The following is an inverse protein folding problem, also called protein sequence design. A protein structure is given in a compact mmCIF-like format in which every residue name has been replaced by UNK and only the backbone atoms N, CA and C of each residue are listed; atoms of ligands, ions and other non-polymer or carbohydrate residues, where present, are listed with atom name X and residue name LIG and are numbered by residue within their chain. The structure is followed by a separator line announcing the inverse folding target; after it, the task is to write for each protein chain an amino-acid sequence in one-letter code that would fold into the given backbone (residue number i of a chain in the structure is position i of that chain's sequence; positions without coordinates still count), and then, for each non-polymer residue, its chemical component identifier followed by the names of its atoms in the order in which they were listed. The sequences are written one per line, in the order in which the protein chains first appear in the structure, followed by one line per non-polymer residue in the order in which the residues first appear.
data_IF_177656456220
#
_entry.id   IF_177656456220
#
_cell.length_a   1.000
_cell.length_b   1.000
_cell.length_c   1.000
_cell.angle_alpha   90.00
_cell.angle_beta   90.00
_cell.angle_gamma   90.00
#
_symmetry.space_group_name_H-M   'P 1'
#
loop_
_entity.id
_entity.type
_entity.pdbx_description
1 polymer ?
#
# COMPACT_ATOMS: atom_id res chain seq x y z
N UNK A 1 -21.36 -39.73 -20.90
CA UNK A 1 -19.92 -38.90 -20.89
C UNK A 1 -20.24 -37.66 -21.50
N UNK A 2 -20.63 -36.37 -20.77
CA UNK A 2 -20.16 -35.67 -19.73
C UNK A 2 -18.84 -34.99 -19.75
N UNK A 3 -19.22 -34.04 -20.44
CA UNK A 3 -17.63 -32.83 -20.76
C UNK A 3 -18.42 -31.81 -20.22
N UNK A 4 -19.06 -31.80 -19.14
CA UNK A 4 -20.23 -30.42 -18.79
C UNK A 4 -19.79 -30.25 -17.57
N UNK A 5 -19.25 -30.67 -17.03
CA UNK A 5 -18.64 -30.30 -15.25
C UNK A 5 -17.58 -29.39 -15.04
N UNK A 6 -16.85 -28.73 -15.90
CA UNK A 6 -15.57 -28.04 -15.86
C UNK A 6 -15.94 -26.63 -16.10
N UNK A 7 -17.26 -26.11 -15.97
CA UNK A 7 -17.51 -24.66 -16.07
C UNK A 7 -17.65 -24.07 -14.61
N UNK A 8 -17.56 -25.03 -13.19
CA UNK A 8 -18.08 -24.09 -12.12
C UNK A 8 -17.18 -24.27 -10.99
N UNK A 9 -16.20 -23.52 -10.64
CA UNK A 9 -15.27 -23.15 -10.08
C UNK A 9 -15.47 -22.02 -9.69
N UNK A 10 -16.19 -21.80 -8.55
CA UNK A 10 -16.19 -20.67 -7.66
C UNK A 10 -15.05 -20.57 -7.23
N UNK A 11 -14.50 -19.35 -7.31
CA UNK A 11 -12.86 -19.26 -7.01
C UNK A 11 -13.54 -18.27 -5.62
N UNK A 12 -12.95 -19.17 -3.94
CA UNK A 12 -13.48 -18.56 -3.26
C UNK A 12 -12.77 -17.00 -3.23
N UNK A 13 -13.32 -15.61 -2.69
CA UNK A 13 -12.71 -14.62 -2.79
C UNK A 13 -12.60 -14.09 -1.68
N UNK A 14 -11.77 -13.33 -0.50
CA UNK A 14 -11.10 -12.92 0.56
C UNK A 14 -12.56 -12.18 0.86
N UNK A 15 -12.70 -11.49 1.88
CA UNK A 15 -13.51 -10.51 2.58
C UNK A 15 -12.72 -9.25 1.67
N UNK A 16 -13.84 -8.59 0.66
CA UNK A 16 -13.37 -7.38 -0.07
C UNK A 16 -12.58 -7.29 -1.33
N UNK A 17 -12.41 -8.41 -2.10
CA UNK A 17 -12.37 -8.47 -3.04
C UNK A 17 -13.10 -9.67 -3.80
N UNK A 18 -13.25 -9.57 -5.27
CA UNK A 18 -14.12 -10.35 -5.36
C UNK A 18 -13.53 -10.12 -7.33
N UNK A 19 -13.57 -11.91 -7.64
CA UNK A 19 -12.86 -12.63 -8.77
C UNK A 19 -14.25 -12.74 -9.62
N UNK A 20 -13.58 -12.68 -11.09
CA UNK A 20 -14.81 -12.51 -11.92
C UNK A 20 -13.90 -13.30 -12.72
N UNK A 21 -14.54 -14.02 -13.82
CA UNK A 21 -13.90 -15.02 -15.03
C UNK A 21 -14.94 -14.54 -16.35
N UNK A 22 -14.50 -13.39 -17.47
CA UNK A 22 -15.28 -13.29 -18.43
C UNK A 22 -15.11 -13.90 -19.55
N UNK A 23 -15.59 -15.85 -20.32
CA UNK A 23 -15.54 -16.24 -20.97
C UNK A 23 -15.39 -15.56 -22.54
N UNK A 24 -15.85 -14.65 -22.59
CA UNK A 24 -16.02 -14.10 -24.35
C UNK A 24 -16.15 -12.60 -24.11
N UNK A 25 -15.13 -12.34 -24.81
CA UNK A 25 -15.73 -10.64 -25.10
C UNK A 25 -16.59 -10.54 -25.92
N UNK A 26 -17.81 -9.80 -25.50
CA UNK A 26 -19.10 -9.96 -26.69
C UNK A 26 -18.91 -8.78 -26.95
N UNK A 27 -18.86 -8.44 -28.85
CA UNK A 27 -18.63 -7.58 -29.26
C UNK A 27 -20.20 -6.64 -29.09
N UNK A 28 -19.67 -5.37 -28.72
CA UNK A 28 -20.61 -4.48 -28.45
C UNK A 28 -21.55 -4.15 -28.62
N UNK A 29 -21.81 -4.27 -30.35
CA UNK A 29 -22.93 -3.62 -30.75
C UNK A 29 -24.13 -4.68 -31.35
N UNK A 30 -24.33 -6.04 -30.24
CA UNK A 30 -25.03 -6.83 -30.78
C UNK A 30 -26.66 -7.29 -29.92
N UNK A 31 -26.59 -6.20 -28.93
CA UNK A 31 -27.56 -6.25 -27.60
C UNK A 31 -28.50 -4.83 -27.44
N UNK A 32 -29.34 -4.77 -28.06
CA UNK A 32 -30.87 -4.04 -27.62
C UNK A 32 -32.06 -3.98 -28.52
N UNK A 33 -32.94 -4.98 -28.31
CA UNK A 33 -34.19 -4.61 -29.04
C UNK A 33 -34.47 -3.06 -29.28
N UNK A 34 -34.64 -2.25 -30.45
CA UNK A 34 -35.06 -0.94 -30.18
C UNK A 34 -36.10 -0.67 -29.52
N UNK A 35 -37.31 -1.52 -30.29
CA UNK A 35 -38.62 -0.91 -29.75
C UNK A 35 -39.08 -0.66 -28.46
N UNK A 36 -39.18 -1.21 -27.23
CA UNK A 36 -39.03 -1.19 -26.44
C UNK A 36 -38.18 0.64 -25.30
N UNK A 37 -37.25 0.56 -25.94
CA UNK A 37 -36.39 1.99 -25.32
C UNK A 37 -36.22 2.72 -26.28
N UNK A 38 -37.05 3.01 -27.30
CA UNK A 38 -36.55 4.19 -27.82
C UNK A 38 -37.89 5.71 -27.47
N UNK A 39 -38.94 4.94 -26.88
CA UNK A 39 -39.28 6.27 -26.31
C UNK A 39 -38.98 6.98 -25.24
N UNK A 40 -38.23 6.23 -23.73
CA UNK A 40 -37.58 6.52 -23.00
C UNK A 40 -36.25 7.28 -23.55
N UNK A 41 -35.42 6.90 -24.46
CA UNK A 41 -34.02 7.34 -24.94
C UNK A 41 -34.59 8.31 -25.24
N UNK A 42 -35.76 9.00 -25.54
CA UNK A 42 -35.79 10.56 -26.05
C UNK A 42 -36.13 11.43 -25.53
N UNK A 43 -36.78 10.91 -24.15
CA UNK A 43 -36.96 11.95 -22.84
C UNK A 43 -36.02 12.64 -22.25
N UNK A 44 -36.38 13.34 -22.46
CA UNK A 44 -35.74 15.05 -21.51
C UNK A 44 -36.72 15.72 -20.75
N UNK A 45 -36.52 16.10 -19.79
CA UNK A 45 -37.25 17.30 -18.72
C UNK A 45 -37.46 18.33 -19.71
N UNK A 46 -39.09 18.70 -19.37
CA UNK A 46 -39.50 19.99 -19.95
C UNK A 46 -39.36 21.45 -19.21
N UNK A 47 -38.05 21.18 -18.34
CA UNK A 47 -37.80 22.06 -17.73
C UNK A 47 -35.70 22.40 -18.54
N UNK A 48 -36.00 22.07 -20.29
CA UNK A 48 -34.95 22.17 -20.63
C UNK A 48 -34.86 23.90 -21.32
N UNK A 49 -33.84 24.16 -21.48
CA UNK A 49 -34.21 25.99 -21.70
C UNK A 49 -34.40 25.82 -23.15
N UNK A 50 -35.11 26.97 -23.82
CA UNK A 50 -35.50 26.77 -25.18
C UNK A 50 -34.29 27.09 -25.89
N UNK A 51 -32.86 27.54 -25.69
CA UNK A 51 -31.62 28.16 -26.46
C UNK A 51 -31.36 26.27 -26.78
N UNK A 52 -31.29 25.91 -25.72
CA UNK A 52 -30.51 24.09 -25.84
C UNK A 52 -31.49 23.95 -26.58
N UNK A 53 -33.09 23.94 -27.01
CA UNK A 53 -33.62 22.97 -27.73
C UNK A 53 -34.07 23.70 -29.08
N UNK A 54 -33.55 24.80 -29.38
CA UNK A 54 -33.39 25.38 -30.50
C UNK A 54 -31.86 25.22 -31.21
N UNK A 55 -30.95 25.07 -30.35
CA UNK A 55 -29.41 24.20 -31.08
C UNK A 55 -29.62 22.89 -31.46
N UNK A 56 -30.36 22.36 -30.57
CA UNK A 56 -30.24 20.79 -31.19
C UNK A 56 -31.37 20.49 -32.79
N UNK A 57 -32.62 21.09 -32.71
CA UNK A 57 -33.30 21.32 -33.43
C UNK A 57 -32.71 22.06 -34.57
N UNK A 58 -31.76 23.21 -34.77
CA UNK A 58 -30.89 23.48 -35.69
C UNK A 58 -29.68 22.58 -36.35
N UNK A 59 -29.33 21.45 -35.56
CA UNK A 59 -28.27 20.26 -36.27
C UNK A 59 -29.36 19.44 -37.22
N UNK A 60 -30.86 19.15 -36.84
CA UNK A 60 -31.60 18.42 -37.60
C UNK A 60 -32.20 18.95 -38.25
N UNK A 61 -32.39 20.43 -38.14
CA UNK A 61 -33.24 21.13 -39.58
C UNK A 61 -31.88 20.89 -40.44
N UNK A 62 -30.84 21.42 -40.58
CA UNK A 62 -29.73 21.24 -41.52
C UNK A 62 -29.80 19.98 -42.21
N UNK A 63 -29.86 18.65 -41.22
CA UNK A 63 -29.56 17.53 -42.00
C UNK A 63 -30.51 16.22 -40.70
N UNK A 64 -31.35 15.57 -41.35
CA UNK A 64 -31.66 14.77 -40.24
C UNK A 64 -31.14 14.11 -40.21
N UNK A 65 -29.97 13.06 -40.92
CA UNK A 65 -29.18 11.73 -40.85
C UNK A 65 -28.72 11.94 -39.61
N UNK A 66 -28.62 10.72 -38.49
CA UNK A 66 -28.33 10.20 -37.18
C UNK A 66 -26.71 10.93 -36.94
N UNK A 67 -26.02 10.36 -38.26
CA UNK A 67 -24.44 10.60 -38.54
C UNK A 67 -24.18 11.58 -38.52
N UNK A 68 -24.98 12.81 -39.67
CA UNK A 68 -24.18 14.17 -39.92
C UNK A 68 -24.87 15.16 -38.31
N UNK A 69 -25.61 15.07 -37.45
CA UNK A 69 -25.66 15.48 -36.41
C UNK A 69 -25.21 15.44 -35.32
N UNK A 70 -24.47 13.62 -35.55
CA UNK A 70 -23.48 13.48 -34.31
C UNK A 70 -22.46 13.76 -34.56
N UNK A 71 -21.84 14.43 -36.29
CA UNK A 71 -20.78 14.92 -36.14
C UNK A 71 -21.04 16.11 -36.28
N UNK A 72 -21.96 17.05 -36.25
CA UNK A 72 -22.19 18.38 -35.67
C UNK A 72 -22.27 18.71 -34.83
N UNK A 73 -22.50 18.26 -33.66
CA UNK A 73 -22.52 17.69 -31.71
C UNK A 73 -21.13 17.98 -31.35
N UNK A 74 -20.04 16.90 -31.73
CA UNK A 74 -18.65 17.12 -32.06
C UNK A 74 -17.72 18.28 -32.50
N UNK A 75 -18.25 18.95 -33.60
CA UNK A 75 -17.97 20.17 -34.27
C UNK A 75 -17.75 20.79 -33.02
N UNK A 76 -19.07 21.11 -32.74
CA UNK A 76 -19.53 22.28 -31.33
C UNK A 76 -18.63 22.30 -30.54
N UNK A 77 -18.78 21.02 -29.80
CA UNK A 77 -17.79 20.77 -28.49
C UNK A 77 -16.58 21.18 -28.73
N UNK A 78 -15.81 20.85 -30.01
CA UNK A 78 -14.01 21.06 -30.33
C UNK A 78 -14.01 22.75 -30.92
N UNK A 79 -15.17 23.07 -31.53
CA UNK A 79 -15.10 24.82 -32.03
C UNK A 79 -15.41 25.80 -31.28
N UNK A 80 -15.98 25.26 -30.19
CA UNK A 80 -16.69 26.45 -29.50
C UNK A 80 -15.77 27.05 -28.13
N UNK A 81 -14.70 26.02 -28.03
CA UNK A 81 -13.73 26.78 -26.71
C UNK A 81 -14.13 26.17 -25.55
N UNK A 82 -14.43 24.18 -25.58
CA UNK A 82 -14.70 24.08 -24.44
C UNK A 82 -13.23 23.99 -23.78
N UNK A 83 -13.62 23.25 -22.44
CA UNK A 83 -12.17 23.12 -21.85
C UNK A 83 -12.31 22.13 -20.39
N UNK A 84 -11.71 20.86 -20.94
CA UNK A 84 -11.49 20.22 -19.71
C UNK A 84 -11.11 20.63 -18.18
N UNK A 85 -11.47 20.34 -17.13
CA UNK A 85 -11.28 20.11 -15.37
C UNK A 85 -11.87 19.84 -14.66
N UNK A 86 -11.07 18.91 -14.23
CA UNK A 86 -11.84 18.16 -13.10
C UNK A 86 -12.09 19.02 -11.90
N UNK A 87 -12.13 20.39 -11.52
CA UNK A 87 -12.49 21.12 -10.40
C UNK A 87 -13.32 22.33 -10.90
N UNK A 88 -14.46 22.25 -12.29
CA UNK A 88 -15.01 22.84 -13.00
C UNK A 88 -15.18 24.47 -11.55
N UNK A 89 -16.25 24.07 -10.71
CA UNK A 89 -16.66 24.40 -9.88
C UNK A 89 -18.02 24.43 -10.34
N UNK A 90 -18.90 24.62 -8.99
CA UNK A 90 -20.21 24.15 -8.76
C UNK A 90 -21.75 24.80 -9.85
N UNK A 91 -21.97 23.64 -10.21
CA UNK A 91 -23.20 24.21 -11.19
C UNK A 91 -24.28 24.33 -10.52
N UNK A 92 -25.55 25.50 -10.68
CA UNK A 92 -26.52 25.69 -9.92
C UNK A 92 -27.83 26.13 -11.03
N UNK A 93 -28.90 26.09 -10.46
CA UNK A 93 -30.05 25.60 -11.93
C UNK A 93 -29.43 26.11 -12.82
N UNK A 94 -30.28 25.02 -13.77
CA UNK A 94 -30.04 25.31 -15.22
C UNK A 94 -28.26 25.17 -15.77
N UNK A 95 -28.01 24.18 -14.97
CA UNK A 95 -26.38 23.75 -15.17
C UNK A 95 -26.16 23.60 -16.88
N UNK A 96 -27.06 22.82 -17.59
CA UNK A 96 -26.93 22.69 -18.92
C UNK A 96 -26.85 24.07 -19.59
N UNK A 97 -27.53 24.93 -19.88
CA UNK A 97 -26.78 26.03 -20.42
C UNK A 97 -25.85 26.79 -20.10
N UNK A 98 -26.12 26.47 -18.30
CA UNK A 98 -24.53 27.84 -18.30
C UNK A 98 -23.54 26.79 -18.52
N UNK A 99 -23.50 25.73 -18.92
CA UNK A 99 -22.04 24.80 -19.11
C UNK A 99 -22.04 25.17 -21.12
N UNK A 100 -22.98 24.96 -21.69
CA UNK A 100 -22.77 25.07 -22.97
C UNK A 100 -22.89 26.23 -23.86
N UNK A 101 -23.12 27.19 -23.18
CA UNK A 101 -23.06 29.01 -23.63
C UNK A 101 -22.39 29.73 -23.10
N UNK A 102 -22.34 29.54 -21.65
CA UNK A 102 -21.19 30.51 -20.76
C UNK A 102 -20.00 29.62 -20.56
N UNK A 103 -20.14 29.33 -19.25
CA UNK A 103 -18.75 28.34 -19.01
C UNK A 103 -18.17 27.87 -19.63
N UNK A 104 -18.51 26.49 -20.86
CA UNK A 104 -17.72 25.76 -21.16
C UNK A 104 -16.62 24.85 -20.47
N UNK A 105 -16.89 24.61 -19.16
CA UNK A 105 -15.46 24.06 -18.32
C UNK A 105 -16.28 22.91 -17.39
N UNK A 106 -16.04 21.73 -17.71
CA UNK A 106 -16.52 20.49 -16.94
C UNK A 106 -15.66 19.47 -17.04
N UNK A 107 -16.12 18.56 -16.37
CA UNK A 107 -15.35 16.83 -16.67
C UNK A 107 -16.48 16.50 -17.42
N UNK A 108 -15.77 14.73 -17.40
CA UNK A 108 -16.81 13.76 -18.73
C UNK A 108 -18.12 13.46 -18.60
N UNK A 109 -18.43 14.02 -17.33
CA UNK A 109 -19.95 14.03 -16.79
C UNK A 109 -20.79 15.03 -17.35
N UNK A 110 -20.04 16.25 -17.15
CA UNK A 110 -21.01 17.46 -18.30
C UNK A 110 -20.62 17.02 -19.19
N UNK A 111 -19.81 17.13 -20.42
CA UNK A 111 -20.13 16.31 -21.73
C UNK A 111 -20.95 15.45 -21.99
N UNK A 112 -20.63 14.65 -21.13
CA UNK A 112 -21.65 12.99 -21.37
C UNK A 112 -23.06 13.65 -21.45
N UNK A 113 -23.54 14.48 -20.58
CA UNK A 113 -24.94 14.27 -20.11
C UNK A 113 -25.22 15.25 -20.72
N UNK A 114 -24.81 16.45 -21.46
CA UNK A 114 -24.63 17.99 -22.39
C UNK A 114 -25.06 17.00 -24.04
N UNK A 115 -23.92 16.05 -24.31
CA UNK A 115 -24.00 15.61 -25.74
C UNK A 115 -25.46 14.62 -25.98
N UNK A 116 -25.73 13.67 -24.74
CA UNK A 116 -26.68 12.85 -25.01
C UNK A 116 -27.75 14.01 -24.78
N UNK A 117 -28.31 14.47 -23.86
CA UNK A 117 -29.56 15.68 -24.15
C UNK A 117 -29.65 16.54 -25.14
N UNK A 118 -28.55 16.84 -25.95
CA UNK A 118 -29.07 17.37 -27.07
C UNK A 118 -29.33 16.34 -28.23
N UNK A 119 -28.11 15.07 -28.24
CA UNK A 119 -29.13 14.38 -29.67
C UNK A 119 -30.62 13.83 -29.40
N UNK A 120 -30.94 13.29 -27.94
CA UNK A 120 -32.42 13.04 -27.48
C UNK A 120 -33.23 14.75 -28.16
N UNK A 121 -33.09 15.72 -27.46
CA UNK A 121 -33.53 16.70 -28.23
C UNK A 121 -33.63 16.71 -30.06
N UNK A 122 -32.46 16.25 -30.68
CA UNK A 122 -32.46 16.10 -31.91
C UNK A 122 -33.02 15.17 -32.35
N UNK A 123 -33.61 14.54 -32.01
CA UNK A 123 -34.20 13.13 -32.30
C UNK A 123 -33.36 11.79 -32.01
N UNK A 124 -32.21 11.79 -32.03
CA UNK A 124 -31.13 10.69 -31.85
C UNK A 124 -31.55 10.09 -30.45
N UNK A 125 -31.82 8.80 -30.66
CA UNK A 125 -31.41 7.83 -28.76
C UNK A 125 -30.72 7.72 -28.90
N UNK A 126 -30.23 8.28 -27.70
CA UNK A 126 -28.72 8.35 -26.87
C UNK A 126 -29.10 8.35 -24.90
N UNK A 127 -28.22 7.56 -24.30
CA UNK A 127 -27.91 7.48 -22.68
C UNK A 127 -26.28 7.77 -22.64
N UNK A 128 -26.32 7.91 -21.50
CA UNK A 128 -24.73 8.21 -20.63
C UNK A 128 -24.45 6.35 -20.06
N UNK A 129 -23.04 6.53 -20.32
CA UNK A 129 -22.64 5.72 -19.78
C UNK A 129 -21.46 5.75 -18.86
N UNK A 130 -21.07 5.05 -17.66
CA UNK A 130 -20.37 5.28 -16.56
C UNK A 130 -19.60 4.10 -16.67
N UNK A 131 -18.26 4.26 -16.43
CA UNK A 131 -17.37 3.42 -16.23
C UNK A 131 -16.08 3.49 -15.96
N UNK A 132 -15.00 2.58 -16.51
CA UNK A 132 -13.71 3.01 -16.66
C UNK A 132 -13.29 3.15 -18.00
N UNK A 133 -12.29 4.10 -18.17
CA UNK A 133 -11.86 4.20 -19.28
C UNK A 133 -10.02 4.72 -19.46
N UNK A 134 -9.28 3.31 -20.09
CA UNK A 134 -7.69 3.44 -20.34
C UNK A 134 -7.65 1.87 -19.12
N UNK A 135 -6.61 2.05 -18.42
CA UNK A 135 -5.95 1.56 -17.68
C UNK A 135 -4.01 1.51 -17.80
N UNK A 136 -3.65 0.90 -16.46
CA UNK A 136 -2.01 0.94 -16.45
C UNK A 136 -1.64 -0.69 -16.64
N UNK A 137 -1.22 -1.03 -18.03
CA UNK A 137 -0.50 -2.46 -18.34
C UNK A 137 0.66 -2.74 -17.80
N UNK A 138 0.85 -3.22 -16.42
CA UNK A 138 1.59 -3.85 -15.82
C UNK A 138 2.39 -4.49 -16.32
N UNK A 139 3.68 -4.39 -16.93
CA UNK A 139 4.67 -5.43 -17.77
C UNK A 139 5.12 -6.78 -17.07
N UNK A 140 4.87 -6.62 -15.67
CA UNK A 140 6.16 -7.49 -14.96
C UNK A 140 4.66 -8.55 -14.25
N UNK A 141 3.65 -8.08 -14.05
CA UNK A 141 2.54 -9.10 -13.45
C UNK A 141 1.51 -9.25 -14.94
N UNK A 142 1.77 -9.04 -16.06
CA UNK A 142 0.82 -9.08 -16.79
C UNK A 142 -0.56 -8.63 -16.44
N UNK A 143 -1.13 -7.51 -16.25
CA UNK A 143 -2.19 -7.37 -15.77
C UNK A 143 -2.78 -5.83 -16.29
N UNK A 144 -3.99 -5.03 -16.70
CA UNK A 144 -4.48 -4.08 -16.74
C UNK A 144 -4.76 -3.64 -15.44
N UNK A 145 -4.01 -2.48 -15.05
CA UNK A 145 -4.46 -1.87 -13.17
C UNK A 145 -5.67 -0.85 -13.71
N UNK A 146 -6.40 -0.94 -13.35
CA UNK A 146 -7.74 0.22 -13.49
C UNK A 146 -8.42 0.40 -12.17
N UNK A 147 -7.73 2.21 -12.05
CA UNK A 147 -8.09 2.95 -10.70
C UNK A 147 -9.27 3.43 -10.82
N UNK A 148 -9.73 4.08 -9.61
CA UNK A 148 -10.72 5.24 -9.33
C UNK A 148 -10.43 6.27 -9.90
N UNK A 149 -9.32 6.89 -10.14
CA UNK A 149 -8.70 7.72 -11.46
C UNK A 149 -9.15 7.87 -13.01
N UNK A 150 -9.67 6.66 -13.42
CA UNK A 150 -9.76 6.38 -14.65
C UNK A 150 -11.47 6.29 -15.05
N UNK A 151 -12.14 6.99 -13.69
CA UNK A 151 -13.71 6.54 -14.01
C UNK A 151 -13.61 7.85 -15.07
N UNK A 152 -14.66 7.23 -15.75
CA UNK A 152 -14.94 8.29 -17.17
C UNK A 152 -16.34 8.05 -16.91
N UNK A 153 -17.17 8.68 -17.84
CA UNK A 153 -18.57 8.71 -18.55
C UNK A 153 -18.36 8.68 -19.86
N UNK A 154 -18.77 8.39 -20.97
CA UNK A 154 -18.96 8.49 -22.50
C UNK A 154 -20.53 8.56 -22.64
N UNK A 155 -21.22 8.19 -24.06
CA UNK A 155 -22.60 8.59 -24.29
C UNK A 155 -22.58 7.50 -25.37
N UNK A 156 -23.64 6.51 -25.61
CA UNK A 156 -24.42 5.98 -26.83
C UNK A 156 -25.32 6.30 -27.48
N UNK A 157 -25.16 6.00 -28.57
CA UNK A 157 -26.19 6.96 -29.39
C UNK A 157 -26.45 5.80 -30.52
N UNK A 158 -28.11 5.47 -30.86
CA UNK A 158 -28.29 4.43 -31.77
C UNK A 158 -28.57 5.46 -33.05
N UNK A 159 -27.58 4.24 -34.04
CA UNK A 159 -27.57 4.51 -35.41
C UNK A 159 -28.36 3.61 -35.82
N UNK A 160 -29.00 4.02 -36.82
CA UNK A 160 -30.34 2.75 -38.02
C UNK A 160 -29.62 1.36 -38.57
N UNK A 161 -27.91 1.90 -38.92
CA UNK A 161 -27.31 0.81 -39.43
C UNK A 161 -26.12 -0.03 -38.81
N UNK A 162 -25.75 0.75 -37.55
CA UNK A 162 -25.08 0.06 -36.85
C UNK A 162 -25.15 -0.54 -35.29
N UNK A 163 -26.27 0.37 -35.06
CA UNK A 163 -27.02 0.04 -33.68
C UNK A 163 -26.38 0.53 -33.19
N UNK A 164 -26.39 0.66 -31.58
CA UNK A 164 -25.56 1.43 -30.47
C UNK A 164 -24.31 1.49 -30.87
N UNK A 165 -24.03 2.66 -31.07
CA UNK A 165 -22.14 3.33 -31.20
C UNK A 165 -21.98 4.16 -30.02
N UNK A 166 -20.71 3.74 -29.68
CA UNK A 166 -20.29 4.92 -28.38
C UNK A 166 -19.66 6.29 -29.18
N UNK A 167 -19.81 7.29 -28.40
CA UNK A 167 -19.72 8.81 -28.82
C UNK A 167 -19.18 9.08 -27.56
N UNK A 168 -17.86 9.54 -27.69
CA UNK A 168 -17.24 10.12 -26.25
C UNK A 168 -16.80 11.71 -26.92
N UNK A 169 -17.57 12.67 -26.46
CA UNK A 169 -17.73 14.19 -26.49
C UNK A 169 -16.27 14.91 -25.61
N UNK A 170 -15.78 13.72 -24.74
CA UNK A 170 -14.22 14.39 -24.14
C UNK A 170 -13.47 14.30 -24.99
N UNK A 171 -13.14 13.17 -25.94
CA UNK A 171 -12.15 12.97 -26.81
C UNK A 171 -11.85 13.83 -27.55
N UNK A 172 -12.95 14.94 -28.18
CA UNK A 172 -12.48 15.78 -29.19
C UNK A 172 -12.39 17.17 -28.58
N UNK A 173 -12.38 17.31 -27.19
CA UNK A 173 -11.91 18.89 -26.11
C UNK A 173 -10.33 17.97 -25.46
N UNK A 174 -10.21 16.43 -24.74
CA UNK A 174 -9.27 16.24 -24.18
C UNK A 174 -8.36 15.05 -24.88
N UNK A 175 -8.16 14.84 -25.92
CA UNK A 175 -7.94 14.07 -26.40
C UNK A 175 -6.76 13.09 -25.58
N UNK A 176 -5.70 14.00 -24.80
CA UNK A 176 -4.44 13.21 -24.14
C UNK A 176 -4.88 12.93 -23.24
N UNK A 177 -6.53 12.59 -22.77
CA UNK A 177 -7.29 12.20 -21.19
C UNK A 177 -6.96 10.09 -21.94
N UNK A 178 -7.93 10.56 -22.74
CA UNK A 178 -8.60 9.13 -23.55
C UNK A 178 -7.21 8.18 -23.77
N UNK A 179 -6.05 8.81 -24.23
CA UNK A 179 -4.96 8.17 -24.82
C UNK A 179 -3.70 7.95 -23.64
N UNK A 180 -3.70 9.01 -22.32
CA UNK A 180 -3.03 8.62 -21.71
C UNK A 180 -3.50 8.36 -20.25
N UNK A 181 -3.15 7.47 -19.64
CA UNK A 181 -3.75 7.36 -17.95
C UNK A 181 -2.13 7.88 -17.43
N UNK A 182 -3.35 8.83 -16.33
CA UNK A 182 -2.19 9.37 -15.20
C UNK A 182 -1.27 10.69 -15.14
N UNK A 183 -0.32 10.25 -15.91
CA UNK A 183 0.70 11.24 -16.70
C UNK A 183 0.44 12.28 -16.82
N UNK A 184 -0.76 12.69 -17.26
CA UNK A 184 -1.20 14.17 -17.53
C UNK A 184 -1.95 14.48 -16.70
N UNK A 185 -2.31 13.64 -15.69
CA UNK A 185 -2.89 14.35 -14.65
C UNK A 185 -1.82 14.72 -13.31
N UNK A 186 -0.50 13.74 -13.53
CA UNK A 186 0.53 14.95 -12.90
C UNK A 186 1.70 15.60 -13.09
N UNK A 187 1.00 15.69 -14.81
CA UNK A 187 1.41 17.26 -15.31
C UNK A 187 0.58 18.19 -14.79
N UNK A 188 -0.68 18.32 -14.72
CA UNK A 188 -1.56 19.40 -14.27
C UNK A 188 -1.67 19.68 -12.92
N UNK A 189 -1.24 18.43 -12.12
CA UNK A 189 -0.89 18.71 -10.84
C UNK A 189 0.15 19.26 -10.37
N UNK A 190 1.05 19.12 -10.86
CA UNK A 190 2.04 19.91 -10.67
C UNK A 190 2.37 21.25 -11.44
N UNK A 191 1.71 21.37 -12.26
CA UNK A 191 1.30 22.84 -12.60
C UNK A 191 0.77 23.90 -11.98
N UNK A 192 -0.51 22.81 -11.08
CA UNK A 192 -1.33 23.61 -10.34
C UNK A 192 -1.11 23.96 -8.66
N UNK A 193 -0.16 23.44 -8.55
CA UNK A 193 0.28 23.83 -7.12
C UNK A 193 1.52 24.50 -7.05
N UNK A 194 1.55 25.44 -6.69
CA UNK A 194 2.35 27.00 -6.37
C UNK A 194 2.81 26.69 -4.94
N UNK A 195 2.82 25.67 -4.58
CA UNK A 195 3.96 24.95 -3.77
C UNK A 195 5.00 24.52 -3.42
N UNK A 196 5.99 24.86 -3.66
CA UNK A 196 7.73 24.33 -3.74
C UNK A 196 8.53 24.02 -4.63
N UNK A 197 8.77 24.91 -5.22
CA UNK A 197 9.76 24.58 -6.40
C UNK A 197 10.81 23.77 -6.83
N UNK A 198 11.36 22.73 -5.76
CA UNK A 198 12.54 22.02 -5.76
C UNK A 198 12.93 20.78 -5.67
N UNK A 199 11.96 20.20 -4.58
CA UNK A 199 12.38 18.92 -4.23
C UNK A 199 11.52 17.72 -4.97
N UNK A 200 10.30 17.99 -5.31
CA UNK A 200 9.29 17.26 -5.97
C UNK A 200 9.90 17.01 -7.36
N UNK A 201 9.90 18.17 -7.95
CA UNK A 201 10.30 17.81 -9.79
C UNK A 201 11.61 16.90 -9.81
N UNK A 202 12.45 16.69 -9.26
CA UNK A 202 13.59 16.03 -9.77
C UNK A 202 13.66 14.63 -9.56
N UNK A 203 12.74 13.91 -8.53
CA UNK A 203 12.44 13.07 -7.57
C UNK A 203 11.63 12.01 -8.50
N UNK A 204 10.50 12.62 -8.86
CA UNK A 204 9.70 11.80 -9.93
C UNK A 204 10.37 11.30 -11.32
N UNK A 205 11.05 11.89 -11.84
CA UNK A 205 11.44 12.23 -13.34
C UNK A 205 12.68 11.10 -13.33
N UNK A 206 12.90 10.45 -11.92
CA UNK A 206 13.98 9.46 -12.33
C UNK A 206 13.42 8.21 -12.37
N UNK A 207 13.48 7.13 -13.38
CA UNK A 207 12.73 5.58 -13.76
C UNK A 207 12.99 4.57 -12.72
N UNK A 208 14.03 4.94 -11.61
CA UNK A 208 14.20 4.06 -10.43
C UNK A 208 12.97 3.85 -9.87
N UNK A 209 11.91 5.15 -9.42
CA UNK A 209 10.85 5.12 -8.24
C UNK A 209 9.90 4.76 -9.43
N UNK A 210 9.71 4.93 -10.87
CA UNK A 210 8.46 3.98 -11.61
C UNK A 210 8.25 2.52 -11.48
N UNK A 211 9.74 2.35 -11.52
CA UNK A 211 10.17 0.63 -11.11
C UNK A 211 9.80 0.27 -9.68
N UNK A 212 10.23 0.82 -8.87
CA UNK A 212 9.99 0.79 -7.53
C UNK A 212 8.33 0.35 -7.22
N UNK A 213 7.68 1.84 -7.57
CA UNK A 213 5.92 1.47 -7.65
C UNK A 213 5.24 0.05 -8.18
N UNK A 214 5.75 -0.20 -9.84
CA UNK A 214 5.24 -0.82 -10.33
C UNK A 214 5.82 -2.66 -9.55
N UNK A 215 6.62 -2.51 -9.16
CA UNK A 215 7.60 -3.91 -8.37
C UNK A 215 6.68 -3.69 -6.62
N UNK A 216 6.35 -2.96 -6.54
CA UNK A 216 4.98 -2.72 -4.78
C UNK A 216 3.88 -2.83 -5.49
N UNK A 217 3.23 -2.22 -6.69
CA UNK A 217 2.14 -3.25 -7.07
C UNK A 217 2.25 -4.40 -7.39
N UNK A 218 3.35 -5.33 -8.26
CA UNK A 218 3.18 -6.52 -8.25
C UNK A 218 3.59 -7.16 -7.12
N UNK A 219 4.24 -6.67 -6.14
CA UNK A 219 3.77 -7.53 -4.55
C UNK A 219 2.90 -7.44 -3.54
N UNK A 220 2.14 -6.15 -3.89
CA UNK A 220 0.93 -6.35 -3.27
C UNK A 220 -0.26 -6.89 -3.99
N UNK A 221 -0.37 -6.92 -5.52
CA UNK A 221 -0.98 -8.21 -6.25
C UNK A 221 -0.48 -9.67 -6.00
N UNK A 222 0.64 -9.65 -6.07
CA UNK A 222 0.85 -11.03 -5.72
C UNK A 222 0.54 -11.40 -3.93
N UNK A 223 0.90 -9.95 -2.98
CA UNK A 223 0.35 -10.83 -1.88
C UNK A 223 -1.28 -11.13 -1.49
N UNK A 224 -2.10 -9.79 -2.14
CA UNK A 224 -3.58 -9.83 -2.08
C UNK A 224 -3.87 -11.62 -2.61
N UNK A 225 -3.38 -11.35 -3.70
CA UNK A 225 -3.56 -13.13 -4.13
C UNK A 225 -2.82 -14.01 -3.90
N UNK A 226 -1.66 -14.17 -3.01
CA UNK A 226 -1.60 -15.54 -2.39
C UNK A 226 -1.30 -15.51 -1.03
N UNK A 227 -1.25 -14.59 0.09
CA UNK A 227 -1.01 -14.10 1.46
C UNK A 227 -2.63 -14.27 1.90
N UNK A 228 -3.71 -12.76 1.82
CA UNK A 228 -4.89 -12.86 1.72
C UNK A 228 -5.77 -13.89 0.71
N UNK A 229 -5.14 -14.40 -0.04
CA UNK A 229 -5.80 -15.24 -0.60
C UNK A 229 -5.71 -16.82 -0.77
N UNK A 230 -4.84 -16.98 0.86
CA UNK A 230 -4.57 -17.91 0.75
C UNK A 230 -5.25 -19.36 0.97
N UNK A 231 -5.64 -19.69 -0.20
CA UNK A 231 -7.08 -21.11 -0.61
C UNK A 231 -5.93 -22.42 -0.43
N UNK A 232 -6.71 -23.56 -0.74
CA UNK A 232 -6.22 -24.50 -0.66
C UNK A 232 -5.35 -24.93 -2.11
N UNK A 233 -5.47 -24.17 -2.73
CA UNK A 233 -4.62 -24.14 -4.24
C UNK A 233 -3.30 -24.11 -4.01
N UNK A 234 -3.37 -22.26 -3.35
CA UNK A 234 -1.96 -21.66 -3.61
C UNK A 234 -1.43 -22.81 -2.29
N UNK A 235 -1.69 -22.92 -1.37
CA UNK A 235 -0.95 -23.66 -0.44
C UNK A 235 -0.37 -25.55 -1.24
N UNK A 236 -1.23 -25.93 -1.98
CA UNK A 236 -0.83 -26.89 -3.35
C UNK A 236 0.40 -26.61 -3.78
N UNK A 237 0.37 -25.75 -3.99
CA UNK A 237 1.25 -24.93 -5.13
C UNK A 237 2.30 -24.79 -4.85
N UNK A 238 2.53 -24.53 -3.66
CA UNK A 238 3.68 -23.55 -2.67
C UNK A 238 4.26 -25.33 -1.96
N UNK A 239 3.57 -26.12 -1.88
CA UNK A 239 4.07 -27.79 -1.01
C UNK A 239 4.86 -27.98 -2.25
N UNK A 240 4.23 -28.18 -3.69
CA UNK A 240 4.74 -29.14 -4.66
C UNK A 240 5.94 -27.98 -5.08
N UNK A 241 6.10 -26.80 -4.89
CA UNK A 241 7.50 -26.42 -4.93
C UNK A 241 8.73 -26.24 -4.39
N UNK A 242 8.12 -26.65 -2.84
CA UNK A 242 9.31 -27.07 -2.35
C UNK A 242 9.55 -28.61 -1.81
N UNK A 243 8.34 -29.50 -2.59
CA UNK A 243 9.33 -30.49 -2.74
C UNK A 243 8.06 -31.54 -1.91
N UNK A 244 7.18 -31.13 -1.25
CA UNK A 244 6.65 -31.73 -0.08
C UNK A 244 4.60 -32.07 -0.94
N UNK A 245 5.05 -33.02 -1.64
CA UNK A 245 3.74 -33.04 -2.85
C UNK A 245 2.90 -34.04 -1.16
N UNK A 246 1.58 -33.37 -1.07
CA UNK A 246 0.31 -34.48 -0.90
C UNK A 246 0.42 -34.20 1.28
N UNK A 247 1.05 -33.65 1.65
CA UNK A 247 1.02 -32.98 2.92
C UNK A 247 -0.37 -32.78 3.21
N UNK A 248 -1.22 -33.64 4.00
CA UNK A 248 -3.03 -32.98 4.82
C UNK A 248 -2.49 -31.73 5.28
N UNK A 249 -3.95 -31.02 5.20
CA UNK A 249 -3.46 -29.79 6.12
C UNK A 249 -3.01 -29.85 7.27
N UNK A 250 -3.56 -30.88 7.99
CA UNK A 250 -3.33 -31.14 9.75
C UNK A 250 -1.71 -31.41 10.02
N UNK A 251 -0.78 -32.32 8.96
CA UNK A 251 0.41 -32.26 9.09
C UNK A 251 1.44 -30.84 8.94
N UNK A 252 1.12 -29.98 7.85
CA UNK A 252 1.39 -28.55 8.19
C UNK A 252 1.06 -27.84 9.16
N UNK A 253 0.40 -27.69 10.25
CA UNK A 253 -0.25 -27.40 11.27
C UNK A 253 1.26 -27.90 12.43
N UNK A 254 1.26 -29.43 12.46
CA UNK A 254 2.46 -30.21 13.35
C UNK A 254 3.74 -29.78 12.65
N UNK A 255 3.93 -29.66 11.76
CA UNK A 255 5.63 -28.69 11.19
C UNK A 255 5.51 -27.03 11.63
N UNK A 256 4.22 -26.57 11.40
CA UNK A 256 4.76 -25.25 11.82
C UNK A 256 4.51 -24.95 13.28
N UNK A 257 4.20 -26.16 14.17
CA UNK A 257 4.15 -25.70 15.80
C UNK A 257 5.55 -26.35 16.16
N UNK A 258 6.46 -27.50 15.06
CA UNK A 258 7.95 -27.53 15.55
C UNK A 258 8.78 -26.32 15.01
N UNK A 259 8.47 -26.01 14.03
CA UNK A 259 9.52 -25.08 13.54
C UNK A 259 8.98 -24.02 14.92
N UNK A 260 8.02 -23.21 15.07
CA UNK A 260 7.65 -22.31 16.23
C UNK A 260 8.60 -23.18 17.53
N UNK A 261 8.27 -24.16 18.08
CA UNK A 261 8.81 -24.82 19.08
C UNK A 261 10.53 -24.54 18.89
N UNK A 262 10.67 -24.99 17.80
CA UNK A 262 12.63 -24.83 17.49
C UNK A 262 12.66 -23.11 17.36
N UNK A 263 12.21 -22.24 17.14
CA UNK A 263 12.45 -20.88 17.29
C UNK A 263 12.39 -20.56 18.99
N UNK A 264 11.60 -20.90 19.54
CA UNK A 264 11.97 -20.47 20.91
C UNK A 264 12.72 -21.42 21.69
N UNK A 265 13.04 -22.59 21.62
CA UNK A 265 14.28 -22.89 21.79
C UNK A 265 15.60 -22.37 21.50
N UNK A 266 15.94 -21.85 20.15
CA UNK A 266 16.77 -21.13 20.13
C UNK A 266 17.48 -19.72 20.52
N UNK A 267 15.83 -19.15 20.76
CA UNK A 267 15.67 -17.73 21.36
C UNK A 267 16.25 -17.88 22.84
N UNK A 268 15.44 -19.32 23.42
CA UNK A 268 16.21 -19.55 25.28
C UNK A 268 16.79 -19.21 25.01
N UNK A 269 17.69 -20.47 24.06
CA UNK A 269 19.30 -20.71 24.30
C UNK A 269 20.26 -19.15 24.05
N UNK A 270 19.89 -18.00 23.78
CA UNK A 270 20.63 -17.83 22.74
C UNK A 270 20.33 -16.25 24.02
N UNK A 271 19.05 -16.52 24.27
CA UNK A 271 19.24 -15.53 26.04
C UNK A 271 19.53 -15.63 26.73
N UNK A 272 19.88 -17.33 27.39
CA UNK A 272 20.82 -17.70 28.48
C UNK A 272 21.78 -17.61 27.95
N UNK A 273 22.36 -17.62 27.19
CA UNK A 273 24.18 -17.63 26.43
C UNK A 273 24.29 -15.83 26.82
N UNK A 274 23.49 -15.14 25.98
CA UNK A 274 23.73 -13.28 26.23
C UNK A 274 23.57 -13.15 28.06
N UNK A 275 22.26 -14.08 28.63
CA UNK A 275 22.43 -13.65 30.57
C UNK A 275 23.71 -14.41 30.94
N UNK A 276 24.39 -15.39 30.14
CA UNK A 276 25.94 -15.33 30.82
C UNK A 276 27.34 -14.58 30.60
N UNK A 277 27.05 -14.13 29.78
CA UNK A 277 28.12 -12.95 29.34
C UNK A 277 28.27 -12.18 30.32
N UNK A 278 27.07 -11.66 30.82
CA UNK A 278 27.15 -10.42 31.37
C UNK A 278 27.25 -10.47 32.93
N UNK A 279 28.45 -11.25 33.22
CA UNK A 279 28.83 -11.41 34.55
C UNK A 279 29.80 -9.84 35.02
N UNK A 280 29.18 -9.21 36.01
CA UNK A 280 30.21 -7.71 35.72
C UNK A 280 31.45 -8.55 36.66
N UNK A 281 32.41 -7.92 35.69
CA UNK A 281 34.50 -8.07 35.97
C UNK A 281 34.25 -7.50 37.10
N UNK A 282 34.02 -6.82 38.36
CA UNK A 282 34.03 -6.14 39.06
C UNK A 282 33.41 -6.90 40.76
N UNK A 283 32.27 -7.62 40.06
CA UNK A 283 31.73 -8.44 40.89
C UNK A 283 32.48 -9.97 41.06
N UNK A 284 32.79 -10.23 39.33
CA UNK A 284 33.56 -11.48 39.75
C UNK A 284 35.19 -11.28 40.70
N UNK A 285 35.54 -10.30 40.55
CA UNK A 285 36.90 -10.32 41.25
C UNK A 285 36.73 -9.94 42.47
N UNK A 286 35.88 -9.20 42.95
CA UNK A 286 35.18 -9.54 44.31
C UNK A 286 34.89 -11.15 45.07
N UNK A 287 34.61 -11.50 44.12
CA UNK A 287 34.01 -13.10 44.87
C UNK A 287 35.24 -13.77 44.92
N UNK A 288 36.33 -13.64 44.10
CA UNK A 288 37.74 -14.17 43.95
C UNK A 288 38.65 -13.67 45.68
N UNK A 289 38.57 -12.40 45.91
CA UNK A 289 38.65 -12.24 46.90
C UNK A 289 38.22 -13.27 48.20
N UNK A 290 37.01 -12.78 47.98
CA UNK A 290 36.39 -13.78 49.30
C UNK A 290 36.83 -14.71 49.41
N UNK A 291 36.48 -15.62 47.86
CA UNK A 291 37.04 -17.12 48.32
C UNK A 291 38.88 -17.12 48.43
N UNK A 292 39.38 -16.41 48.55
CA UNK A 292 40.98 -16.24 49.12
C UNK A 292 41.01 -16.07 50.38
N UNK A 293 40.19 -15.11 50.95
CA UNK A 293 40.34 -14.91 52.30
C UNK A 293 39.35 -16.70 52.81
N UNK A 294 38.61 -16.97 52.46
CA UNK A 294 37.68 -18.30 53.08
C UNK A 294 38.84 -18.95 53.26
N UNK A 295 40.01 -19.38 52.10
CA UNK A 295 41.06 -20.11 51.89
C UNK A 295 41.75 -20.13 53.70
N UNK A 296 41.82 -18.61 53.81
CA UNK A 296 42.94 -18.59 54.78
C UNK A 296 41.96 -18.25 56.55
N UNK A 297 41.23 -18.69 56.75
CA UNK A 297 39.97 -18.89 57.47
C UNK A 297 39.16 -17.61 57.82
N UNK A 298 39.20 -16.79 56.81
CA UNK A 298 38.01 -15.71 56.90
C UNK A 298 36.81 -15.74 55.92
N UNK A 299 35.90 -16.75 56.21
CA UNK A 299 34.82 -16.70 55.17
C UNK A 299 33.61 -15.69 54.86
N UNK A 300 33.02 -15.18 54.19
CA UNK A 300 31.95 -14.08 54.07
C UNK A 300 31.12 -14.76 54.13
N UNK A 301 30.02 -13.89 55.04
CA UNK A 301 28.26 -14.12 55.37
C UNK A 301 27.68 -13.77 54.16
N UNK A 302 26.69 -15.10 53.40
CA UNK A 302 26.24 -14.66 52.55
C UNK A 302 25.19 -13.01 52.57
N UNK A 303 25.23 -12.44 54.15
CA UNK A 303 23.93 -11.52 54.81
C UNK A 303 24.77 -10.31 54.97
N UNK A 304 26.07 -10.66 54.96
CA UNK A 304 27.34 -9.42 55.17
C UNK A 304 27.84 -8.58 54.56
N UNK A 305 27.56 -7.12 54.41
CA UNK A 305 28.01 -5.82 53.55
C UNK A 305 29.58 -6.02 53.41
N UNK A 306 30.04 -5.73 52.21
CA UNK A 306 31.77 -5.62 51.79
C UNK A 306 32.13 -4.83 53.31
N UNK A 307 31.72 -3.57 53.53
CA UNK A 307 32.72 -3.07 54.88
C UNK A 307 32.30 -4.02 55.48
N UNK A 308 31.63 -4.49 56.28
CA UNK A 308 31.64 -5.61 57.39
C UNK A 308 32.69 -6.57 57.36
N UNK A 309 32.69 -7.07 55.95
CA UNK A 309 33.50 -8.09 55.74
C UNK A 309 35.01 -7.70 55.78
N UNK A 310 35.06 -6.68 55.68
CA UNK A 310 36.21 -5.95 55.40
C UNK A 310 36.89 -5.76 57.17
N UNK A 311 36.05 -5.16 58.09
CA UNK A 311 36.63 -5.17 59.40
C UNK A 311 36.97 -6.39 60.16
N UNK A 312 35.65 -7.52 59.89
CA UNK A 312 35.66 -9.10 60.72
C UNK A 312 36.79 -9.32 60.25
N UNK A 313 37.03 -9.70 58.62
CA UNK A 313 38.07 -10.25 58.26
C UNK A 313 39.67 -9.93 57.73
N UNK A 314 39.90 -8.20 58.79
CA UNK A 314 40.71 -7.69 58.58
C UNK A 314 41.20 -7.67 60.51
N UNK A 315 40.38 -8.31 61.20
CA UNK A 315 40.67 -8.99 62.73
C UNK A 315 40.77 -9.93 62.68
N UNK A 316 40.92 -11.01 61.91
CA UNK A 316 41.29 -12.46 61.39
C UNK A 316 42.44 -12.43 60.89
N UNK A 317 42.69 -11.80 59.97
CA UNK A 317 43.89 -11.55 59.23
C UNK A 317 44.57 -9.98 59.35
N UNK A 318 45.37 -10.05 60.42
CA UNK A 318 46.20 -8.78 60.84
C UNK A 318 47.10 -8.17 60.00
N UNK A 319 48.00 -8.94 59.18
CA UNK A 319 48.89 -8.82 58.56
C UNK A 319 48.33 -8.67 56.93
N UNK A 320 47.01 -8.62 56.77
CA UNK A 320 46.77 -8.08 55.60
C UNK A 320 45.48 -6.76 55.95
N UNK A 321 45.32 -6.60 57.13
CA UNK A 321 43.96 -5.74 57.52
C UNK A 321 44.17 -4.89 56.58
N UNK A 322 45.18 -3.69 55.80
CA UNK A 322 45.32 -2.41 55.31
C UNK A 322 44.87 -3.01 53.89
N UNK A 323 45.67 -3.91 53.25
CA UNK A 323 44.99 -4.77 51.63
C UNK A 323 43.14 -4.82 51.44
N UNK A 324 43.10 -5.30 52.82
CA UNK A 324 41.66 -6.03 53.17
C UNK A 324 40.52 -4.68 53.22
N UNK A 325 41.30 -3.27 53.80
CA UNK A 325 40.22 -2.55 54.19
C UNK A 325 40.25 -1.83 52.62
N UNK A 326 41.43 -1.59 51.47
CA UNK A 326 41.89 -1.13 50.32
C UNK A 326 40.94 -1.84 49.19
N UNK A 327 40.82 -3.29 49.58
CA UNK A 327 39.77 -3.73 48.14
C UNK A 327 38.42 -3.39 48.25
N UNK A 328 37.94 -3.43 50.06
CA UNK A 328 36.63 -3.44 50.07
C UNK A 328 36.43 -1.52 49.85
N UNK A 329 37.05 -0.33 49.93
CA UNK A 329 36.84 0.48 49.45
C UNK A 329 36.75 0.79 47.75
N UNK A 330 38.02 0.28 47.52
CA UNK A 330 37.80 0.06 45.85
C UNK A 330 36.39 -0.38 45.20
N UNK A 331 35.76 -1.65 45.97
CA UNK A 331 35.07 -2.46 45.85
C UNK A 331 33.62 -1.60 45.75
N UNK A 332 33.59 -0.77 46.71
CA UNK A 332 32.52 0.20 47.08
C UNK A 332 32.06 0.94 46.38
N UNK A 333 33.55 1.99 46.02
CA UNK A 333 33.66 2.69 45.01
C UNK A 333 33.13 2.45 43.59
N UNK A 334 33.66 1.30 43.52
CA UNK A 334 33.47 1.20 41.82
C UNK A 334 31.88 0.20 41.71
N UNK A 335 31.49 -0.02 42.67
CA UNK A 335 29.96 -0.81 42.84
C UNK A 335 28.55 0.28 43.59
N UNK A 336 28.70 1.57 43.87
CA UNK A 336 27.99 2.52 44.20
C UNK A 336 28.17 3.69 44.07
N UNK A 337 29.67 4.04 43.85
CA UNK A 337 30.22 5.58 43.44
C UNK A 337 29.31 6.11 42.18
N UNK A 338 29.28 7.24 41.99
CA UNK A 338 29.26 7.65 40.92
C UNK A 338 30.26 7.78 39.41
N UNK A 339 30.36 7.14 38.70
CA UNK A 339 31.63 7.19 37.76
C UNK A 339 32.21 6.01 37.97
N UNK A 340 32.49 5.45 36.68
CA UNK A 340 33.22 3.86 36.60
C UNK A 340 34.83 4.44 36.40
N UNK A 341 35.81 4.79 37.57
CA UNK A 341 37.14 5.54 36.71
C UNK A 341 38.33 3.85 36.65
N UNK A 342 38.61 4.14 35.58
CA UNK A 342 39.65 2.61 35.17
C UNK A 342 40.55 2.93 35.78
N UNK A 343 41.51 3.88 36.51
CA UNK A 343 42.08 4.21 37.70
C UNK A 343 42.25 3.21 38.75
N UNK A 344 40.63 3.40 39.39
CA UNK A 344 40.18 2.56 40.28
C UNK A 344 40.09 1.13 40.34
N UNK A 345 39.77 0.88 38.79
CA UNK A 345 39.22 -0.79 38.46
C UNK A 345 40.90 -1.61 38.63
N UNK A 346 42.11 -0.59 37.74
CA UNK A 346 43.18 -1.17 37.81
C UNK A 346 43.89 -1.77 39.26
N UNK A 347 43.46 -0.30 40.11
CA UNK A 347 43.80 -0.14 41.42
C UNK A 347 43.62 -1.64 42.21
N UNK A 348 42.08 -2.01 42.10
CA UNK A 348 41.23 -3.39 42.93
C UNK A 348 42.06 -4.07 42.32
N UNK A 349 41.88 -4.58 40.59
CA UNK A 349 42.48 -5.39 40.79
C UNK A 349 44.01 -6.11 41.02
N UNK A 350 44.71 -4.65 40.53
CA UNK A 350 46.31 -5.00 41.12
C UNK A 350 46.26 -5.45 42.93
N UNK A 351 45.69 -4.57 43.87
CA UNK A 351 45.29 -5.31 44.86
C UNK A 351 44.64 -7.07 45.19
N UNK A 352 43.67 -7.45 44.72
CA UNK A 352 43.06 -8.56 44.37
C UNK A 352 44.24 -9.74 44.09
N UNK A 353 44.96 -9.32 43.18
CA UNK A 353 45.95 -10.04 42.44
C UNK A 353 47.10 -10.24 43.75
N UNK A 354 47.38 -9.40 44.25
CA UNK A 354 48.44 -9.34 45.62
C UNK A 354 47.75 -9.78 46.85
N UNK A 355 46.89 -10.06 47.08
CA UNK A 355 46.30 -10.26 48.12
C UNK A 355 46.68 -11.94 48.33
N UNK A 356 47.47 -12.09 48.88
CA UNK A 356 48.30 -13.03 49.32
C UNK A 356 49.06 -14.22 47.71
N UNK A 357 49.72 -13.13 46.92
CA UNK A 357 50.53 -13.37 46.16
C UNK A 357 52.13 -13.71 46.99
N UNK A 358 52.19 -13.40 48.14
CA UNK A 358 54.02 -13.26 48.84
C UNK A 358 54.11 -14.70 49.66
N UNK A 359 53.99 -15.83 48.76
CA UNK A 359 54.61 -17.34 49.45
C UNK A 359 55.09 -17.50 48.44
N UNK A 360 56.37 -17.14 48.19
CA UNK A 360 57.47 -18.33 47.67
C UNK A 360 58.47 -18.39 48.80
#
# INVERSE_FOLDING_TARGET
MDHDRAARRALDVCPGSTSYSFPRCIPYARQLPVELAANHLLEVPASISPRVRELAQSWRAADPNPHAIVGRALDFFQTQRFRYSLSPGEYKRNDLEEFLFRRRLGFCEHYAASFATLMRLAGVPARVVVGYLGGEFNEMGHFYLVRQSDTHAWCEVWLPDTGWTRVDPTNVVAPERVNLGFESFLERSASASEMSPGFTRTLARKPFFAKIRVTWQTLNYAWDTRVLGFDAEAQQALTNEIGLPDLRPVSLLFLSAIIAAGFVVILATWMQMQARAHTDPVQSLYARFCAKAARLGAPRDPTEGPVDFARRAGRVLPQESERIATISDCYVGLRYGQGMDSAMLHRFTHEVRLFCSTKN
#
